data_IF_725515613189
#
_entry.id   IF_725515613189
#
_cell.length_a   1.000
_cell.length_b   1.000
_cell.length_c   1.000
_cell.angle_alpha   90.00
_cell.angle_beta   90.00
_cell.angle_gamma   90.00
#
_symmetry.space_group_name_H-M   'P 1'
#
loop_
_entity.id
_entity.type
_entity.pdbx_description
1 polymer ?
#
# COMPACT_ATOMS: atom_id res chain seq x y z
N UNK A 1 84.34 -47.81 -8.96
CA UNK A 1 84.07 -46.47 -8.92
C UNK A 1 83.18 -45.92 -8.34
N UNK A 2 83.56 -45.55 -7.04
CA UNK A 2 83.09 -44.60 -6.16
C UNK A 2 82.20 -43.75 -6.29
N UNK A 3 80.91 -43.80 -5.96
CA UNK A 3 80.19 -42.96 -6.79
C UNK A 3 80.24 -41.53 -6.28
N UNK A 4 81.65 -40.46 -6.59
CA UNK A 4 81.66 -39.50 -5.85
C UNK A 4 79.81 -38.25 -6.42
N UNK A 5 79.28 -38.22 -5.54
CA UNK A 5 78.37 -37.07 -5.55
C UNK A 5 76.77 -37.40 -5.40
N UNK A 6 76.68 -38.93 -4.50
CA UNK A 6 75.85 -39.40 -3.72
C UNK A 6 74.26 -38.08 -3.19
N UNK A 7 75.23 -37.22 -2.04
CA UNK A 7 74.42 -36.50 -1.46
C UNK A 7 74.08 -35.71 -2.22
N UNK A 8 74.80 -34.76 -3.26
CA UNK A 8 74.33 -33.39 -3.81
C UNK A 8 72.79 -33.92 -5.01
N UNK A 9 73.36 -35.39 -5.25
CA UNK A 9 71.88 -36.36 -6.39
C UNK A 9 70.93 -35.96 -5.77
N UNK A 10 70.77 -36.06 -4.47
CA UNK A 10 69.84 -36.55 -3.39
C UNK A 10 69.12 -35.25 -3.01
N UNK A 11 70.25 -34.43 -2.82
CA UNK A 11 69.48 -33.10 -2.58
C UNK A 11 68.62 -32.11 -3.63
N UNK A 12 68.98 -32.29 -4.57
CA UNK A 12 68.42 -31.93 -6.20
C UNK A 12 67.51 -32.44 -6.40
N UNK A 13 67.52 -33.95 -6.04
CA UNK A 13 65.97 -34.85 -6.40
C UNK A 13 64.91 -34.60 -4.88
N UNK A 14 65.39 -33.90 -3.63
CA UNK A 14 64.89 -33.23 -2.74
C UNK A 14 63.95 -32.21 -2.82
N UNK A 15 65.00 -30.99 -3.34
CA UNK A 15 64.47 -29.82 -4.29
C UNK A 15 63.82 -30.37 -5.42
N UNK A 16 63.83 -31.08 -6.16
CA UNK A 16 62.83 -31.33 -7.49
C UNK A 16 61.67 -31.90 -6.60
N UNK A 17 61.42 -32.49 -5.85
CA UNK A 17 60.54 -33.14 -5.22
C UNK A 17 59.65 -32.11 -4.57
N UNK A 18 60.11 -31.39 -3.73
CA UNK A 18 59.70 -30.25 -2.92
C UNK A 18 58.75 -28.94 -4.41
N UNK A 19 59.43 -28.98 -5.22
CA UNK A 19 59.17 -28.06 -6.29
C UNK A 19 57.86 -28.71 -6.56
N UNK A 20 57.72 -30.10 -7.37
CA UNK A 20 56.89 -31.10 -7.61
C UNK A 20 55.36 -30.98 -6.98
N UNK A 21 55.61 -30.95 -5.91
CA UNK A 21 54.37 -30.49 -5.22
C UNK A 21 54.01 -29.62 -4.79
N UNK A 22 54.82 -28.65 -4.51
CA UNK A 22 54.19 -27.22 -4.65
C UNK A 22 53.60 -27.01 -5.74
N UNK A 23 54.32 -27.21 -7.10
CA UNK A 23 53.70 -26.62 -8.34
C UNK A 23 52.37 -27.73 -8.50
N UNK A 24 52.20 -29.38 -8.34
CA UNK A 24 50.88 -29.67 -8.07
C UNK A 24 50.19 -29.08 -6.84
N UNK A 25 50.40 -28.11 -5.96
CA UNK A 25 49.17 -28.16 -4.95
C UNK A 25 48.69 -26.44 -5.59
N UNK A 26 49.25 -25.79 -6.29
CA UNK A 26 49.55 -24.97 -6.71
C UNK A 26 48.11 -24.96 -7.93
N UNK A 27 48.46 -26.06 -8.69
CA UNK A 27 47.44 -26.04 -10.29
C UNK A 27 45.90 -26.89 -9.01
N UNK A 28 46.23 -27.86 -8.19
CA UNK A 28 44.76 -28.48 -7.80
C UNK A 28 44.23 -27.13 -7.21
N UNK A 29 44.90 -26.22 -5.96
CA UNK A 29 44.19 -24.64 -5.93
C UNK A 29 43.42 -24.25 -6.68
N UNK A 30 44.06 -23.73 -7.70
CA UNK A 30 43.52 -22.94 -9.45
C UNK A 30 42.38 -23.47 -9.48
N UNK A 31 42.45 -24.95 -9.77
CA UNK A 31 41.45 -25.56 -10.70
C UNK A 31 40.49 -25.72 -9.14
N UNK A 32 40.69 -26.22 -8.02
CA UNK A 32 39.59 -26.23 -7.04
C UNK A 32 38.92 -25.06 -6.42
N UNK A 33 39.89 -23.58 -6.89
CA UNK A 33 39.16 -22.04 -6.83
C UNK A 33 38.18 -21.76 -8.32
N UNK A 34 38.32 -22.45 -9.47
CA UNK A 34 37.92 -22.18 -10.80
C UNK A 34 36.18 -23.05 -10.62
N UNK A 35 36.51 -24.26 -10.14
CA UNK A 35 35.31 -25.03 -10.09
C UNK A 35 34.47 -24.62 -9.05
N UNK A 36 35.00 -24.04 -7.36
CA UNK A 36 33.95 -24.13 -6.63
C UNK A 36 33.39 -21.90 -6.25
N UNK A 37 33.77 -21.41 -6.68
CA UNK A 37 33.58 -19.95 -6.90
C UNK A 37 32.73 -19.71 -7.77
N UNK A 38 32.28 -20.37 -9.23
CA UNK A 38 31.11 -19.98 -10.28
C UNK A 38 30.05 -20.80 -9.57
N UNK A 39 29.75 -21.76 -8.65
CA UNK A 39 29.31 -22.52 -8.30
C UNK A 39 28.07 -21.50 -6.88
N UNK A 40 29.39 -21.05 -5.66
CA UNK A 40 28.65 -20.60 -4.74
C UNK A 40 28.23 -19.21 -5.68
N UNK A 41 28.30 -18.76 -6.40
CA UNK A 41 28.09 -17.36 -7.37
C UNK A 41 26.74 -17.45 -7.99
N UNK A 42 26.41 -18.91 -8.47
CA UNK A 42 24.84 -18.84 -8.66
C UNK A 42 24.09 -19.25 -7.75
N UNK A 43 24.57 -19.45 -6.69
CA UNK A 43 23.71 -20.04 -5.51
C UNK A 43 22.98 -18.96 -5.09
N UNK A 44 24.14 -17.37 -4.65
CA UNK A 44 23.55 -16.32 -4.41
C UNK A 44 22.93 -15.78 -5.16
N UNK A 45 23.15 -15.66 -6.68
CA UNK A 45 22.45 -14.64 -7.42
C UNK A 45 21.62 -15.99 -7.56
N UNK A 46 21.32 -17.04 -7.48
CA UNK A 46 19.27 -17.45 -7.58
C UNK A 46 18.76 -16.73 -6.12
N UNK A 47 19.59 -17.11 -5.22
CA UNK A 47 18.78 -16.64 -3.66
C UNK A 47 18.41 -15.07 -4.05
N UNK A 48 19.33 -14.55 -4.33
CA UNK A 48 18.80 -12.92 -4.91
C UNK A 48 17.98 -12.64 -5.95
N UNK A 49 17.58 -13.79 -6.92
CA UNK A 49 16.77 -14.02 -7.92
C UNK A 49 15.34 -13.96 -7.05
N UNK A 50 15.00 -15.55 -6.39
CA UNK A 50 14.09 -16.06 -6.18
C UNK A 50 13.45 -14.27 -4.99
N UNK A 51 14.20 -14.25 -4.28
CA UNK A 51 13.99 -12.90 -3.14
C UNK A 51 13.12 -11.69 -4.34
N UNK A 52 14.13 -11.12 -5.68
CA UNK A 52 13.50 -10.30 -6.31
C UNK A 52 11.95 -11.07 -6.82
N UNK A 53 12.10 -12.13 -7.14
CA UNK A 53 10.79 -13.03 -7.57
C UNK A 53 9.41 -12.88 -6.63
N UNK A 54 9.72 -13.40 -5.92
CA UNK A 54 8.95 -12.84 -4.12
C UNK A 54 8.37 -11.45 -3.91
N UNK A 55 9.42 -10.91 -4.08
CA UNK A 55 9.15 -9.20 -3.80
C UNK A 55 8.29 -8.85 -5.17
N UNK A 56 8.32 -9.02 -6.82
CA UNK A 56 7.87 -8.46 -7.77
C UNK A 56 6.31 -9.11 -7.39
N UNK A 57 6.10 -10.48 -7.00
CA UNK A 57 4.90 -11.18 -6.98
C UNK A 57 3.96 -10.57 -5.99
N UNK A 58 4.51 -10.29 -4.55
CA UNK A 58 4.58 -9.08 -3.83
C UNK A 58 3.31 -8.16 -4.24
N UNK A 59 4.34 -6.96 -5.08
CA UNK A 59 4.00 -6.21 -5.35
C UNK A 59 2.57 -5.67 -6.28
N UNK A 60 2.62 -7.23 -7.14
CA UNK A 60 1.76 -7.39 -7.97
C UNK A 60 0.73 -7.36 -7.81
N UNK A 61 0.39 -8.39 -6.96
CA UNK A 61 -0.37 -8.68 -5.71
C UNK A 61 -1.48 -7.64 -5.12
N UNK A 62 -0.20 -6.61 -4.75
CA UNK A 62 -0.66 -5.28 -4.06
C UNK A 62 -1.33 -4.76 -4.43
N UNK A 63 -0.58 -4.23 -5.98
CA UNK A 63 -1.47 -3.57 -6.80
C UNK A 63 -2.52 -3.51 -7.16
N UNK A 64 -3.19 -4.71 -7.66
CA UNK A 64 -4.30 -5.43 -7.79
C UNK A 64 -5.54 -5.35 -7.32
N UNK A 65 -4.69 -5.50 -5.90
CA UNK A 65 -6.00 -5.39 -4.80
C UNK A 65 -5.98 -4.04 -4.22
N UNK A 66 -5.12 -3.19 -5.19
CA UNK A 66 -5.24 -1.37 -4.59
C UNK A 66 -6.25 -1.08 -5.53
N UNK A 67 -6.20 -1.38 -6.52
CA UNK A 67 -7.18 -1.14 -7.93
C UNK A 67 -8.05 -1.73 -7.49
N UNK A 68 -9.01 -3.03 -7.27
CA UNK A 68 -10.38 -3.47 -6.81
C UNK A 68 -10.56 -2.21 -5.74
N UNK A 69 -9.76 -2.13 -4.28
CA UNK A 69 -10.41 -0.95 -3.74
C UNK A 69 -10.89 0.27 -4.13
N UNK A 70 -10.12 0.73 -5.67
CA UNK A 70 -9.99 2.12 -5.93
C UNK A 70 -11.99 2.00 -6.59
N UNK A 71 -12.08 0.49 -7.19
CA UNK A 71 -13.40 -0.06 -7.48
C UNK A 71 -14.06 0.30 -6.74
N UNK A 72 -14.10 -0.30 -6.00
CA UNK A 72 -15.07 -0.15 -4.42
C UNK A 72 -14.99 1.72 -3.98
N UNK A 73 -14.24 2.43 -3.83
CA UNK A 73 -14.13 3.95 -3.50
C UNK A 73 -15.33 4.76 -4.45
N UNK A 74 -15.11 4.15 -5.72
CA UNK A 74 -15.47 4.98 -6.62
C UNK A 74 -17.22 4.68 -6.45
N UNK A 75 -17.46 3.54 -5.96
CA UNK A 75 -19.11 2.69 -5.81
C UNK A 75 -19.63 3.28 -4.96
N UNK A 76 -18.45 3.84 -3.45
CA UNK A 76 -19.11 5.10 -2.62
C UNK A 76 -20.00 6.30 -2.89
N UNK A 77 -19.38 6.43 -3.93
CA UNK A 77 -20.08 7.62 -4.83
C UNK A 77 -21.81 7.31 -5.72
N UNK A 78 -21.91 6.16 -6.17
CA UNK A 78 -22.69 5.85 -7.02
C UNK A 78 -24.03 5.40 -5.97
N UNK A 79 -23.42 4.92 -5.02
CA UNK A 79 -24.86 3.50 -4.22
C UNK A 79 -24.84 4.64 -2.55
N UNK A 80 -25.21 5.70 -2.54
CA UNK A 80 -25.15 6.23 -1.12
C UNK A 80 -25.88 5.42 -0.13
N UNK A 81 -27.32 4.42 -0.50
CA UNK A 81 -27.61 3.14 0.08
C UNK A 81 -27.37 2.23 0.59
N UNK A 82 -26.13 2.08 0.34
CA UNK A 82 -25.41 0.90 -0.02
C UNK A 82 -23.83 1.41 0.62
N UNK A 83 -23.80 2.59 0.99
CA UNK A 83 -22.26 3.67 1.37
C UNK A 83 -21.62 2.36 3.06
N UNK A 84 -22.72 2.16 3.57
CA UNK A 84 -21.61 1.39 4.84
C UNK A 84 -21.67 0.47 4.50
N UNK A 85 -22.43 -0.71 3.83
CA UNK A 85 -21.62 -2.01 3.49
C UNK A 85 -20.58 -1.84 2.73
N UNK A 86 -20.28 -1.28 1.74
CA UNK A 86 -19.08 -1.30 0.99
C UNK A 86 -17.72 -0.18 1.15
N UNK A 87 -18.27 0.65 2.39
CA UNK A 87 -17.27 1.30 3.52
C UNK A 87 -16.71 0.45 4.28
N UNK A 88 -17.48 -0.80 4.96
CA UNK A 88 -17.21 -2.03 5.78
C UNK A 88 -16.12 -3.00 4.57
N UNK A 89 -16.70 -3.35 4.02
CA UNK A 89 -15.69 -3.75 2.63
C UNK A 89 -14.39 -3.48 2.48
N UNK A 90 -14.35 -2.40 1.99
CA UNK A 90 -12.65 -1.61 1.74
C UNK A 90 -11.96 -1.74 3.14
N UNK A 91 -12.78 -1.34 4.22
CA UNK A 91 -12.01 -1.23 5.94
C UNK A 91 -11.64 -3.09 5.64
N UNK A 92 -12.18 -4.32 5.31
CA UNK A 92 -11.85 -5.57 5.97
C UNK A 92 -10.33 -5.43 5.02
N UNK A 93 -10.66 -5.26 3.50
CA UNK A 93 -9.38 -5.63 2.52
C UNK A 93 -8.79 -4.55 2.60
N UNK A 94 -8.42 -3.31 3.08
CA UNK A 94 -7.04 -2.64 3.74
C UNK A 94 -7.00 -3.57 4.61
N UNK A 95 -7.17 -4.22 5.65
CA UNK A 95 -6.70 -4.81 7.13
C UNK A 95 -6.14 -6.09 6.27
N UNK A 96 -6.91 -7.13 5.54
CA UNK A 96 -6.34 -8.22 4.81
C UNK A 96 -5.24 -7.70 4.01
N UNK A 97 -4.75 -6.69 3.19
CA UNK A 97 -4.03 -5.81 2.71
C UNK A 97 -2.42 -5.64 3.64
N UNK A 98 -2.70 -4.79 4.93
CA UNK A 98 -1.98 -4.77 5.89
C UNK A 98 -1.46 -5.79 6.55
N UNK A 99 -2.00 -7.12 7.19
CA UNK A 99 -1.54 -8.18 7.48
C UNK A 99 -0.65 -8.62 6.69
N UNK A 100 -0.69 -8.72 5.13
CA UNK A 100 0.08 -9.33 4.20
C UNK A 100 1.59 -8.60 3.47
N UNK A 101 1.58 -7.70 4.43
CA UNK A 101 2.65 -7.01 4.28
C UNK A 101 4.20 -7.37 5.00
N UNK A 102 5.09 -7.91 4.11
CA UNK A 102 6.47 -8.31 4.61
C UNK A 102 6.89 -7.83 5.61
N UNK A 103 7.09 -8.12 6.83
CA UNK A 103 8.21 -7.09 8.07
C UNK A 103 9.66 -6.68 7.67
N UNK A 104 10.52 -7.72 6.79
CA UNK A 104 11.67 -7.66 6.73
C UNK A 104 11.88 -6.67 5.83
N UNK A 105 11.13 -5.56 5.24
CA UNK A 105 11.52 -4.54 4.12
C UNK A 105 11.09 -2.84 4.83
N UNK A 106 12.45 -2.65 5.22
CA UNK A 106 12.36 -1.22 5.96
C UNK A 106 12.12 0.08 5.00
N UNK A 107 12.21 -0.15 3.86
CA UNK A 107 11.70 1.09 2.93
C UNK A 107 10.45 0.60 1.94
N UNK A 108 10.16 -0.73 1.81
CA UNK A 108 9.41 -0.73 1.26
C UNK A 108 8.03 -0.89 2.12
N UNK A 109 8.21 -0.69 3.68
CA UNK A 109 7.00 -1.17 4.24
C UNK A 109 6.16 0.62 4.73
N UNK A 110 7.19 1.03 4.34
CA UNK A 110 6.44 2.98 4.64
C UNK A 110 5.44 3.37 3.38
N UNK A 111 5.75 2.72 2.22
CA UNK A 111 5.29 2.94 0.98
C UNK A 111 4.23 2.34 1.09
N UNK A 112 4.15 1.14 1.21
CA UNK A 112 2.62 0.22 1.20
C UNK A 112 1.85 0.80 2.60
N UNK A 113 1.93 1.16 3.52
CA UNK A 113 1.79 1.55 4.72
C UNK A 113 0.77 3.42 4.22
N UNK A 114 2.08 3.95 3.64
CA UNK A 114 1.65 5.44 3.15
C UNK A 114 0.29 5.29 2.08
N UNK A 115 0.39 4.17 1.33
CA UNK A 115 -0.81 3.56 0.48
C UNK A 115 -1.91 4.02 0.97
N UNK A 116 -1.85 2.46 2.19
CA UNK A 116 -2.97 2.53 2.87
C UNK A 116 -3.44 3.49 3.45
N UNK A 117 -2.83 4.59 4.06
CA UNK A 117 -3.13 5.18 4.86
C UNK A 117 -4.31 6.28 4.11
N UNK A 118 -3.21 6.54 2.54
CA UNK A 118 -3.97 7.13 1.84
C UNK A 118 -5.02 6.83 0.98
N UNK A 119 -5.65 5.92 0.95
CA UNK A 119 -7.28 5.01 0.43
C UNK A 119 -8.06 5.24 2.00
N UNK A 120 -7.24 4.80 2.80
CA UNK A 120 -8.14 5.16 4.30
C UNK A 120 -9.09 6.61 4.38
N UNK A 121 -8.11 7.74 4.27
CA UNK A 121 -8.28 9.30 3.88
C UNK A 121 -9.23 9.66 3.19
N UNK A 122 -9.08 8.79 1.87
CA UNK A 122 -9.68 9.30 0.87
C UNK A 122 -11.34 8.20 1.10
N UNK A 123 -11.40 7.88 1.70
CA UNK A 123 -12.71 6.95 2.09
C UNK A 123 -13.34 7.54 3.40
N UNK A 124 -12.50 7.99 4.03
CA UNK A 124 -12.75 9.08 5.13
C UNK A 124 -13.35 10.39 4.76
N UNK A 125 -12.62 10.83 3.63
CA UNK A 125 -13.49 12.30 3.10
C UNK A 125 -14.57 12.03 2.54
N UNK A 126 -14.81 10.78 1.54
CA UNK A 126 -15.89 10.60 1.20
C UNK A 126 -16.67 10.24 1.62
N UNK A 127 -17.12 10.09 2.94
CA UNK A 127 -18.02 10.12 4.08
C UNK A 127 -18.36 10.95 4.67
N UNK A 128 -17.57 12.40 5.11
CA UNK A 128 -17.47 13.68 5.65
C UNK A 128 -18.27 14.10 4.29
N UNK A 129 -17.82 14.27 3.05
CA UNK A 129 -18.93 14.77 1.98
C UNK A 129 -19.99 14.33 1.59
N UNK A 130 -20.91 12.94 2.35
CA UNK A 130 -21.83 12.50 1.91
C UNK A 130 -22.50 12.58 3.20
N UNK A 131 -22.20 13.40 4.49
CA UNK A 131 -22.83 13.55 5.56
C UNK A 131 -22.75 15.24 5.35
N UNK A 132 -21.97 16.03 4.62
CA UNK A 132 -22.49 17.38 4.33
C UNK A 132 -23.59 17.77 3.14
N UNK A 133 -23.35 16.71 2.35
CA UNK A 133 -24.90 17.00 1.34
C UNK A 133 -26.07 16.70 2.29
N UNK A 134 -26.66 15.49 2.86
CA UNK A 134 -27.42 15.39 3.32
C UNK A 134 -27.78 16.20 4.62
N UNK A 135 -26.82 16.93 5.42
CA UNK A 135 -26.78 18.22 6.04
C UNK A 135 -27.32 19.71 5.34
N UNK A 136 -26.73 19.75 4.23
CA UNK A 136 -26.81 20.50 2.93
C UNK A 136 -28.63 20.50 2.66
N UNK A 137 -28.84 19.41 2.29
CA UNK A 137 -30.25 19.16 1.74
C UNK A 137 -31.43 19.63 3.59
N UNK A 138 -31.46 19.36 4.22
CA UNK A 138 -31.64 19.27 5.64
C UNK A 138 -32.14 20.93 5.99
N UNK A 139 -30.72 21.76 5.46
CA UNK A 139 -30.84 23.38 5.69
C UNK A 139 -31.86 23.72 4.36
N UNK A 140 -31.56 23.20 3.23
CA UNK A 140 -32.54 24.02 2.20
C UNK A 140 -33.83 23.82 2.49
N UNK A 141 -34.23 22.24 2.88
CA UNK A 141 -35.99 21.80 3.02
C UNK A 141 -36.16 23.55 4.11
N UNK A 142 -35.36 23.36 5.34
CA UNK A 142 -35.78 23.95 6.40
C UNK A 142 -35.74 25.26 5.92
N UNK A 143 -35.29 25.93 5.04
CA UNK A 143 -35.18 27.30 4.80
C UNK A 143 -36.00 27.78 4.09
N UNK A 144 -36.61 26.55 3.21
CA UNK A 144 -38.36 26.90 2.30
C UNK A 144 -39.59 26.77 3.08
N UNK A 145 -39.44 25.88 4.52
CA UNK A 145 -40.75 25.88 5.33
C UNK A 145 -40.48 26.99 5.70
N UNK A 146 -39.35 27.54 6.37
CA UNK A 146 -38.69 29.19 7.10
C UNK A 146 -39.42 30.25 6.58
N UNK A 147 -39.28 30.11 4.88
CA UNK A 147 -39.99 31.09 4.03
C UNK A 147 -41.12 31.12 3.91
N UNK A 148 -42.21 29.82 3.52
CA UNK A 148 -43.51 29.59 3.94
C UNK A 148 -43.88 30.24 5.13
N UNK A 149 -43.43 29.70 6.10
CA UNK A 149 -44.02 30.35 7.43
C UNK A 149 -44.52 32.06 7.81
N UNK A 150 -42.96 32.52 6.86
CA UNK A 150 -43.14 33.93 7.14
C UNK A 150 -44.12 34.76 6.30
N UNK A 151 -44.13 33.93 5.21
CA UNK A 151 -45.31 34.43 3.60
C UNK A 151 -46.55 33.92 4.69
N UNK A 152 -47.12 33.17 5.31
CA UNK A 152 -48.27 32.52 6.33
C UNK A 152 -48.33 33.66 7.08
N UNK A 153 -47.63 34.14 7.91
CA UNK A 153 -47.68 35.05 8.94
C UNK A 153 -47.93 36.09 8.45
N UNK A 154 -47.51 36.75 7.57
CA UNK A 154 -47.54 38.16 6.85
C UNK A 154 -49.36 38.20 6.47
N UNK A 155 -49.35 37.30 5.63
CA UNK A 155 -51.11 37.01 5.29
C UNK A 155 -51.58 37.07 6.23
N UNK A 156 -51.67 36.23 6.88
CA UNK A 156 -52.72 36.48 8.71
C UNK A 156 -52.52 37.46 9.47
N UNK A 157 -51.22 38.32 9.06
CA UNK A 157 -51.34 39.67 10.00
C UNK A 157 -52.40 41.08 9.23
N UNK A 158 -51.91 41.03 7.57
CA UNK A 158 -52.70 41.58 6.91
C UNK A 158 -53.89 41.51 6.93
N UNK A 159 -54.80 40.23 7.26
CA UNK A 159 -55.72 39.30 7.22
C UNK A 159 -56.87 40.08 8.63
N UNK A 160 -55.62 40.15 10.08
CA UNK A 160 -56.09 40.72 11.45
C UNK A 160 -56.40 42.08 11.28
N UNK A 161 -55.38 43.04 10.21
CA UNK A 161 -55.07 44.25 9.88
C UNK A 161 -56.63 44.20 9.43
N UNK A 162 -57.24 44.00 7.85
CA UNK A 162 -58.43 44.22 7.45
C UNK A 162 -60.07 43.33 8.63
N UNK A 163 -59.69 42.82 9.22
CA UNK A 163 -60.75 42.35 10.66
C UNK A 163 -60.91 43.55 11.61
N UNK A 164 -59.52 44.32 12.17
CA UNK A 164 -59.78 44.82 12.90
C UNK A 164 -60.21 46.37 12.76
N UNK A 165 -60.08 46.38 11.06
CA UNK A 165 -60.66 47.87 10.39
C UNK A 165 -61.94 47.91 10.67
N UNK A 166 -62.69 46.51 9.72
CA UNK A 166 -63.94 46.07 9.63
C UNK A 166 -64.78 46.52 10.52
N UNK A 167 -64.11 45.79 12.19
CA UNK A 167 -64.61 45.69 13.49
C UNK A 167 -64.86 47.45 13.99
N UNK A 168 -64.03 48.00 13.33
CA UNK A 168 -64.03 49.75 13.85
C UNK A 168 -65.02 50.31 12.99
N UNK A 169 -65.18 49.56 11.94
CA UNK A 169 -66.40 50.02 11.27
C UNK A 169 -67.88 49.64 11.55
N UNK A 170 -68.21 48.56 12.37
CA UNK A 170 -69.37 48.23 13.02
C UNK A 170 -70.42 49.43 12.92
N UNK A 171 -71.91 49.26 12.81
CA UNK A 171 -72.75 50.25 12.92
C UNK A 171 -73.06 51.38 14.22
N UNK A 172 -73.42 52.11 14.22
CA UNK A 172 -74.23 52.59 15.34
C UNK A 172 -75.85 52.50 15.26
#
# INVERSE_FOLDING_TARGET
>A
MDILNKKERTSAFLLFLLMFIITTGVLFFAIFFNYKLPVKENEVLKNENDKIVAEFNFQKTFSEKIEHIGVLIDSLDKAPQSFQFIEQNINYELVELQEKIPVDSDQGLKLYDNVILSLKDLVNAKRLLLQVNDSKKEIESLNEQVKALDEENKELVRDLKMASQLGRRGPN
#
